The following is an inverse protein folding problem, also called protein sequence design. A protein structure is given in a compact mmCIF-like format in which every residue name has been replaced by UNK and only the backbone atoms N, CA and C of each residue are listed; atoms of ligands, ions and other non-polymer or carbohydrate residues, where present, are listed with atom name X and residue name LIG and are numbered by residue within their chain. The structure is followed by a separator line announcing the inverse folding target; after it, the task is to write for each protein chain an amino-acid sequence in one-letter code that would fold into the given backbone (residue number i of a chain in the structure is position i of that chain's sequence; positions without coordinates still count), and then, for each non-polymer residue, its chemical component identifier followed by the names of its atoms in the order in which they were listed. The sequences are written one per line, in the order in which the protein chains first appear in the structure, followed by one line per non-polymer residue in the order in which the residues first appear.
data_IF_951711393948
#
_entry.id   IF_951711393948
#
_cell.length_a   1.000
_cell.length_b   1.000
_cell.length_c   1.000
_cell.angle_alpha   90.00
_cell.angle_beta   90.00
_cell.angle_gamma   90.00
#
_symmetry.space_group_name_H-M   'P 1'
#
loop_
_entity.id
_entity.type
_entity.pdbx_description
1 polymer ?
#
# COMPACT_ATOMS: atom_id res chain seq x y z
N UNK A 1 -3.39 22.85 2.61
CA UNK A 1 -5.08 21.60 2.37
C UNK A 1 -5.42 20.90 2.90
N UNK A 2 -6.54 21.18 3.76
CA UNK A 2 -7.11 20.85 4.19
C UNK A 2 -8.19 19.38 4.17
N UNK A 3 -7.56 18.30 4.30
CA UNK A 3 -7.70 16.89 4.09
C UNK A 3 -8.93 16.65 4.85
N UNK A 4 -10.35 17.10 4.20
CA UNK A 4 -11.19 16.91 4.64
C UNK A 4 -11.91 15.25 4.05
N UNK A 5 -11.89 14.25 5.14
CA UNK A 5 -12.02 12.96 4.88
C UNK A 5 -13.74 12.56 5.10
N UNK A 6 -14.16 11.97 4.69
CA UNK A 6 -15.71 11.57 5.20
C UNK A 6 -16.18 10.66 5.76
N UNK A 7 -16.98 10.47 6.70
CA UNK A 7 -16.95 9.40 7.85
C UNK A 7 -16.73 7.89 7.29
N UNK A 8 -17.22 7.65 6.07
CA UNK A 8 -17.08 6.59 4.93
C UNK A 8 -15.99 6.38 4.28
N UNK A 9 -15.49 6.59 4.56
CA UNK A 9 -13.55 7.02 3.63
C UNK A 9 -12.62 6.77 5.06
N UNK A 10 -12.91 6.94 5.94
CA UNK A 10 -12.52 6.78 7.34
C UNK A 10 -12.77 5.45 7.68
N UNK A 11 -13.92 5.15 8.02
CA UNK A 11 -14.58 3.56 8.12
C UNK A 11 -13.94 2.49 6.86
N UNK A 12 -13.97 3.04 5.60
CA UNK A 12 -13.53 2.37 4.52
C UNK A 12 -12.14 2.14 5.05
N UNK A 13 -11.23 3.35 5.22
CA UNK A 13 -9.83 2.82 5.26
C UNK A 13 -9.25 2.14 6.29
N UNK A 14 -10.29 1.81 7.53
CA UNK A 14 -9.80 1.52 9.03
C UNK A 14 -10.10 -0.16 8.43
N UNK A 15 -11.15 -0.50 7.47
CA UNK A 15 -11.72 -2.11 7.09
C UNK A 15 -10.52 -2.39 6.40
N UNK A 16 -9.71 -1.47 5.25
CA UNK A 16 -8.80 -1.74 4.37
C UNK A 16 -7.15 -2.13 5.15
N UNK A 17 -7.09 -1.29 6.24
CA UNK A 17 -6.04 -1.40 7.04
C UNK A 17 -6.43 -2.90 7.83
N UNK A 18 -7.40 -3.21 8.19
CA UNK A 18 -7.21 -4.30 9.33
C UNK A 18 -7.41 -5.43 8.61
N UNK A 19 -7.63 -5.19 6.81
CA UNK A 19 -8.12 -6.43 6.36
C UNK A 19 -6.73 -6.70 6.37
N UNK A 20 -5.43 -5.92 5.41
CA UNK A 20 -4.20 -5.98 5.44
C UNK A 20 -3.62 -6.38 6.44
N UNK A 21 -4.02 -6.06 7.69
CA UNK A 21 -2.95 -6.95 9.08
C UNK A 21 -3.47 -8.20 8.92
N UNK A 22 -4.50 -8.59 8.78
CA UNK A 22 -4.92 -9.95 8.22
C UNK A 22 -4.41 -11.03 7.87
N UNK A 23 -4.47 -10.22 6.23
CA UNK A 23 -3.97 -10.92 5.18
C UNK A 23 -2.34 -10.87 5.17
N UNK A 24 -1.24 -10.21 5.99
CA UNK A 24 -0.07 -10.09 6.13
C UNK A 24 0.13 -11.46 7.15
N UNK A 25 -0.70 -11.54 7.82
CA UNK A 25 -0.38 -13.18 8.80
C UNK A 25 -0.45 -14.38 8.02
N UNK A 26 -0.91 -14.08 6.95
CA UNK A 26 -0.98 -15.34 5.61
C UNK A 26 0.38 -15.29 4.53
N UNK A 27 1.83 -15.97 5.82
CA UNK A 27 2.82 -15.76 5.41
C UNK A 27 2.90 -16.69 4.44
N UNK A 28 3.44 -17.07 3.46
CA UNK A 28 3.96 -18.12 2.71
C UNK A 28 5.29 -18.49 2.66
N UNK A 29 6.25 -17.07 2.99
CA UNK A 29 7.39 -16.94 3.06
C UNK A 29 7.99 -16.03 3.37
N UNK A 30 8.74 -16.04 4.63
CA UNK A 30 9.30 -15.03 5.78
C UNK A 30 10.59 -15.11 5.94
N UNK A 31 11.45 -13.42 5.61
CA UNK A 31 12.89 -13.23 5.05
C UNK A 31 13.59 -13.31 6.43
N UNK A 32 14.58 -13.30 7.11
CA UNK A 32 15.09 -13.88 8.80
C UNK A 32 15.05 -11.91 8.71
N UNK A 33 15.43 -10.92 8.55
CA UNK A 33 16.09 -9.62 8.47
C UNK A 33 14.26 -8.85 7.97
N UNK A 34 13.39 -9.21 8.00
CA UNK A 34 12.26 -8.73 7.48
C UNK A 34 11.55 -8.52 6.04
N UNK A 35 10.49 -9.01 5.60
CA UNK A 35 9.81 -9.15 4.55
C UNK A 35 9.62 -10.18 4.52
N UNK A 36 8.12 -10.81 3.98
CA UNK A 36 7.27 -11.52 3.70
C UNK A 36 6.48 -11.63 1.69
N UNK A 37 6.42 -12.84 1.29
CA UNK A 37 5.99 -13.14 0.15
C UNK A 37 4.22 -13.72 1.38
N UNK A 38 3.09 -13.00 0.72
CA UNK A 38 2.12 -13.19 1.48
C UNK A 38 0.84 -13.47 0.26
N UNK A 39 -0.36 -13.99 1.43
CA UNK A 39 -1.47 -14.16 0.06
C UNK A 39 -2.12 -13.23 -0.50
N UNK A 40 -1.37 -12.08 -0.50
CA UNK A 40 -2.08 -10.68 -1.43
C UNK A 40 -2.29 -9.57 -0.82
N UNK A 41 -1.68 -10.00 0.72
CA UNK A 41 -1.73 -8.72 2.03
C UNK A 41 -1.87 -7.05 1.36
N UNK A 42 -0.71 -6.74 0.59
CA UNK A 42 -1.15 -5.39 0.35
C UNK A 42 -2.09 -5.07 -1.15
N UNK A 43 -2.96 -6.46 -1.19
CA UNK A 43 -4.34 -5.93 -2.09
C UNK A 43 -5.27 -5.05 -1.98
N UNK A 44 -5.58 -4.88 -0.17
CA UNK A 44 -6.31 -3.83 0.19
C UNK A 44 -6.39 -2.70 0.50
N UNK A 45 -4.59 -2.32 0.81
CA UNK A 45 -4.20 -1.13 0.27
C UNK A 45 -4.29 -0.67 -0.77
N UNK A 46 -4.16 -1.33 -1.91
CA UNK A 46 -3.99 -0.97 -3.24
C UNK A 46 -5.74 -0.80 -3.61
N UNK A 47 -6.93 -1.41 -3.18
CA UNK A 47 -7.88 -0.98 -3.31
C UNK A 47 -8.46 0.29 -3.03
N UNK A 48 -7.69 0.37 -1.53
CA UNK A 48 -8.11 2.21 -0.90
C UNK A 48 -7.57 2.77 -1.68
N UNK A 49 -6.38 2.84 -2.27
CA UNK A 49 -5.93 3.67 -3.14
C UNK A 49 -6.49 3.84 -4.56
N UNK A 50 -7.10 2.65 -5.11
CA UNK A 50 -8.03 2.78 -6.32
C UNK A 50 -9.51 3.52 -6.02
N UNK A 51 -9.76 3.10 -4.82
CA UNK A 51 -11.28 3.43 -4.35
C UNK A 51 -11.62 5.02 -4.56
N UNK A 52 -10.61 5.19 -3.13
CA UNK A 52 -10.63 6.82 -2.26
C UNK A 52 -9.49 7.56 -3.10
N UNK A 53 -8.71 7.44 -3.89
CA UNK A 53 -7.72 8.13 -4.66
C UNK A 53 -6.18 8.05 -3.51
N UNK A 54 -4.90 8.47 -4.67
CA UNK A 54 -3.72 8.17 -4.40
C UNK A 54 -3.66 8.84 -2.73
N UNK A 55 -4.36 9.98 -2.46
CA UNK A 55 -3.88 10.41 -0.74
C UNK A 55 -4.72 9.85 0.24
N UNK A 56 -5.94 9.22 0.51
CA UNK A 56 -7.03 8.23 1.29
C UNK A 56 -5.59 6.71 1.25
N UNK A 57 -5.18 6.72 0.07
CA UNK A 57 -4.31 5.45 -0.05
C UNK A 57 -2.71 5.39 1.20
N UNK A 58 -2.39 6.54 0.45
CA UNK A 58 -0.98 7.45 0.84
C UNK A 58 -1.29 7.19 2.62
N UNK A 59 -1.97 7.69 3.38
CA UNK A 59 -2.61 8.09 4.88
C UNK A 59 -2.51 7.07 5.44
N UNK A 60 -3.16 5.71 4.37
CA UNK A 60 -3.51 3.99 5.22
C UNK A 60 -2.65 3.79 5.36
N UNK A 61 -1.57 3.53 4.57
CA UNK A 61 -0.49 2.96 4.13
C UNK A 61 0.39 3.62 5.19
N UNK A 62 0.26 4.71 5.07
CA UNK A 62 1.48 4.99 6.70
C UNK A 62 1.23 4.73 7.71
N UNK A 63 -0.31 4.62 7.85
CA UNK A 63 -1.08 4.07 9.00
C UNK A 63 -0.51 2.43 9.10
N UNK A 64 -0.94 1.45 8.31
CA UNK A 64 -0.61 0.13 8.35
C UNK A 64 1.16 0.01 8.66
N UNK A 65 1.75 1.06 7.87
CA UNK A 65 3.53 0.81 8.19
C UNK A 65 3.74 0.68 9.80
N UNK A 66 3.05 1.86 10.27
CA UNK A 66 3.13 2.30 11.94
C UNK A 66 2.72 1.10 12.91
N UNK A 67 1.60 -0.09 12.32
CA UNK A 67 1.03 -1.25 12.73
C UNK A 67 1.74 -2.18 12.65
N UNK A 68 2.38 -2.25 11.38
CA UNK A 68 3.06 -3.19 11.09
C UNK A 68 4.80 -3.14 11.99
N UNK A 69 4.65 -1.86 11.74
CA UNK A 69 6.36 -2.48 13.03
C UNK A 69 6.11 -2.66 14.41
N UNK A 70 4.49 -2.55 14.66
CA UNK A 70 4.15 -3.35 16.19
C UNK A 70 4.31 -4.58 16.21
N UNK A 71 4.08 -5.08 14.78
CA UNK A 71 3.97 -6.50 14.66
C UNK A 71 5.07 -7.32 14.78
N UNK A 72 5.63 -7.11 13.50
CA UNK A 72 7.10 -7.34 13.52
C UNK A 72 8.63 -6.43 13.77
N UNK A 73 8.83 -5.90 14.66
CA UNK A 73 10.32 -4.63 14.66
C UNK A 73 11.12 -5.09 14.44
N UNK A 74 11.87 -4.97 12.96
CA UNK A 74 13.38 -5.21 13.09
C UNK A 74 14.22 -3.36 13.03
N UNK A 75 14.27 -2.99 13.88
CA UNK A 75 14.79 -2.00 14.13
C UNK A 75 16.14 -1.67 14.87
N UNK A 76 17.00 -1.47 13.69
CA UNK A 76 18.14 -0.97 13.76
C UNK A 76 18.40 0.47 13.88
N UNK A 77 18.07 1.81 13.06
CA UNK A 77 17.84 2.85 12.94
C UNK A 77 16.76 3.67 12.88
N UNK A 78 16.52 4.80 13.30
CA UNK A 78 15.50 5.61 13.39
C UNK A 78 15.10 6.05 12.20
N UNK A 79 15.99 6.37 11.06
CA UNK A 79 15.93 6.17 9.93
C UNK A 79 15.55 5.47 8.97
N UNK A 80 16.35 4.25 9.40
CA UNK A 80 16.19 2.56 9.02
C UNK A 80 14.24 2.58 8.91
N UNK A 81 13.76 2.80 10.59
CA UNK A 81 12.32 2.76 10.08
C UNK A 81 11.46 3.39 9.66
N UNK A 82 11.62 4.64 8.94
CA UNK A 82 11.00 5.99 7.91
C UNK A 82 10.86 4.44 6.97
N UNK A 83 12.19 4.07 6.18
CA UNK A 83 12.23 3.83 4.98
C UNK A 83 11.60 1.81 4.82
N UNK A 84 11.55 1.33 6.17
CA UNK A 84 11.07 -0.19 6.26
C UNK A 84 9.46 -0.05 6.36
N UNK A 85 9.45 0.58 7.16
CA UNK A 85 7.43 0.87 7.72
C UNK A 85 6.78 1.90 6.88
N UNK A 86 6.59 3.22 7.56
CA UNK A 86 5.71 4.27 6.92
C UNK A 86 6.20 4.65 5.54
N UNK A 87 7.45 4.78 4.91
CA UNK A 87 6.88 5.22 3.54
C UNK A 87 7.25 3.95 2.26
N UNK A 88 7.26 2.71 2.41
CA UNK A 88 6.99 2.03 1.42
C UNK A 88 5.78 1.67 1.33
N UNK A 89 4.95 1.74 2.54
CA UNK A 89 3.47 1.52 2.55
C UNK A 89 2.63 2.37 2.12
N UNK A 90 3.76 4.03 2.11
CA UNK A 90 3.19 4.97 2.01
C UNK A 90 2.93 4.93 0.25
N UNK A 91 4.05 4.76 -0.23
CA UNK A 91 4.17 4.47 -1.65
C UNK A 91 2.89 3.25 -2.39
N UNK A 92 2.25 2.29 -1.96
CA UNK A 92 0.84 1.94 -2.13
C UNK A 92 0.33 2.75 -2.55
N UNK A 93 0.11 4.04 -2.16
CA UNK A 93 -1.36 4.97 -2.37
C UNK A 93 -0.44 5.44 -4.05
N UNK A 94 0.12 5.45 -4.57
CA UNK A 94 0.63 5.71 -5.57
C UNK A 94 0.06 4.80 -6.77
N UNK A 95 -0.69 3.72 -6.63
CA UNK A 95 -1.67 2.67 -7.29
C UNK A 95 -3.02 3.54 -7.70
N UNK A 96 -3.13 4.76 -7.18
CA UNK A 96 -4.60 5.36 -7.33
C UNK A 96 -4.17 6.85 -8.02
N UNK A 97 -2.67 6.78 -8.65
CA UNK A 97 -2.72 7.75 -9.28
C UNK A 97 -3.64 7.58 -11.27
N UNK A 98 -3.29 6.56 -11.46
CA UNK A 98 -3.99 6.41 -12.91
C UNK A 98 -4.45 5.55 -12.89
N UNK A 99 -6.35 5.70 -12.33
CA UNK A 99 -7.09 4.67 -12.51
C UNK A 99 -7.52 4.36 -13.84
N UNK A 100 -7.18 4.77 -14.77
CA UNK A 100 -7.27 4.13 -16.23
C UNK A 100 -6.35 3.02 -16.78
N UNK A 101 -5.06 3.13 -15.82
CA UNK A 101 -3.88 2.65 -16.11
C UNK A 101 -3.72 1.56 -14.86
N UNK A 102 -4.62 0.82 -14.31
CA UNK A 102 -4.32 0.37 -12.62
C UNK A 102 -2.67 -0.18 -12.74
N UNK A 103 -2.60 -1.40 -14.07
CA UNK A 103 -1.14 -2.41 -14.14
C UNK A 103 -0.12 -1.47 -13.66
N UNK A 104 -0.19 -0.46 -14.63
CA UNK A 104 1.30 0.55 -14.69
C UNK A 104 1.29 1.24 -12.81
N UNK A 105 0.06 1.82 -12.51
CA UNK A 105 0.00 2.32 -10.82
C UNK A 105 -0.09 1.92 -9.92
N UNK A 106 0.16 -0.26 -10.20
CA UNK A 106 0.20 -0.91 -9.36
C UNK A 106 1.18 -0.90 -9.38
N UNK A 107 2.26 -1.43 -10.49
CA UNK A 107 3.27 -1.52 -10.96
C UNK A 107 4.61 -0.34 -10.19
N UNK A 108 3.91 0.97 -10.52
CA UNK A 108 4.55 2.26 -9.92
C UNK A 108 4.89 2.29 -8.43
N UNK A 109 3.91 1.53 -8.08
CA UNK A 109 3.60 1.86 -6.25
C UNK A 109 4.91 0.71 -5.88
N UNK A 110 4.91 -0.52 -6.20
CA UNK A 110 5.61 -1.63 -6.00
C UNK A 110 7.18 -1.15 -6.09
N UNK A 111 7.21 -0.59 -7.22
CA UNK A 111 8.47 0.26 -7.72
C UNK A 111 9.11 1.12 -7.00
N UNK A 112 8.17 1.88 -6.25
CA UNK A 112 8.68 3.02 -5.44
C UNK A 112 8.71 2.82 -4.10
N UNK A 113 7.99 1.02 -3.67
CA UNK A 113 8.12 0.63 -2.37
C UNK A 113 8.98 -0.05 -2.35
N UNK A 114 9.84 -0.76 -3.86
CA UNK A 114 11.07 -1.40 -3.47
C UNK A 114 12.18 -0.81 -3.61
N UNK A 115 11.98 0.72 -4.39
CA UNK A 115 12.95 1.67 -4.00
C UNK A 115 13.65 1.97 -2.51
N UNK A 116 12.49 2.75 -1.41
CA UNK A 116 12.68 2.42 -0.05
C UNK A 116 13.25 1.17 0.33
N UNK A 117 13.19 0.01 0.51
CA UNK A 117 13.66 -1.23 0.46
C UNK A 117 14.98 -1.07 0.62
N UNK A 118 15.06 -1.21 -0.73
CA UNK A 118 16.54 -0.86 -1.52
C UNK A 118 17.43 0.15 -0.87
N UNK A 119 16.88 1.46 -0.68
CA UNK A 119 17.79 2.33 -0.18
C UNK A 119 17.62 1.91 1.31
N UNK A 120 17.24 1.46 2.53
CA UNK A 120 17.26 1.34 3.67
C UNK A 120 18.06 0.09 3.77
N UNK A 121 18.22 -1.42 2.75
CA UNK A 121 18.96 -2.43 2.81
C UNK A 121 20.86 -2.05 2.53
N UNK A 122 20.91 -1.03 1.13
CA UNK A 122 22.33 -0.39 1.12
C UNK A 122 22.72 0.36 2.21
N UNK A 123 21.60 1.22 2.98
CA UNK A 123 22.27 1.67 4.24
C UNK A 123 22.71 1.26 5.67
N UNK A 124 21.77 0.66 5.61
CA UNK A 124 21.81 0.21 6.98
C UNK A 124 21.47 -1.72 7.68
N UNK A 125 21.49 -2.29 5.80
CA UNK A 125 21.82 -3.71 5.99
C UNK A 125 23.16 -4.57 5.36
N UNK A 126 23.80 -2.94 5.23
CA UNK A 126 25.30 -3.49 4.62
C UNK A 126 26.20 -4.63 5.15
N UNK A 127 25.60 -4.56 6.73
CA UNK A 127 26.69 -5.54 7.30
C UNK A 127 25.96 -7.37 7.44
N UNK A 128 24.80 -6.99 6.84
CA UNK A 128 24.56 -8.55 6.41
C UNK A 128 24.84 -9.27 5.17
N UNK A 129 25.53 -8.47 4.26
CA UNK A 129 25.94 -8.82 2.93
C UNK A 129 27.02 -9.97 3.44
N UNK A 130 26.91 -10.88 2.93
CA UNK A 130 28.23 -11.97 2.34
C UNK A 130 29.21 -11.35 2.54
N UNK A 131 30.42 -11.81 2.76
CA UNK A 131 32.15 -11.37 2.44
C UNK A 131 32.07 -11.28 1.16
N UNK A 132 32.90 -9.91 0.72
CA UNK A 132 33.00 -9.74 -0.61
C UNK A 132 32.11 -9.25 -1.82
N UNK A 133 30.45 -9.27 -1.09
CA UNK A 133 29.52 -9.60 -1.68
C UNK A 133 29.28 -7.23 -1.84
N UNK A 134 29.01 -7.09 -2.54
CA UNK A 134 28.50 -5.44 -2.80
C UNK A 134 27.26 -5.25 -2.14
N UNK A 135 27.28 -4.19 -1.07
CA UNK A 135 25.86 -3.91 -0.38
C UNK A 135 24.54 -3.43 -0.98
N UNK A 136 24.77 -3.09 -2.45
CA UNK A 136 23.71 -2.86 -3.41
C UNK A 136 23.43 -4.16 -4.05
N UNK A 137 24.16 -5.00 -4.43
CA UNK A 137 23.79 -6.47 -4.98
C UNK A 137 23.23 -7.32 -3.77
N UNK A 138 23.53 -7.11 -2.73
CA UNK A 138 23.00 -7.64 -1.63
C UNK A 138 21.36 -7.36 -1.56
N UNK A 139 21.23 -5.97 -1.13
CA UNK A 139 19.94 -5.16 -0.88
C UNK A 139 18.74 -5.58 -1.97
N UNK A 140 19.67 -5.11 -3.12
CA UNK A 140 18.78 -5.65 -4.49
C UNK A 140 18.08 -7.06 -4.89
N UNK A 141 19.11 -7.80 -4.61
CA UNK A 141 18.86 -9.30 -4.68
C UNK A 141 17.61 -9.51 -3.27
N UNK A 142 18.43 -9.24 -2.02
CA UNK A 142 17.26 -9.59 -0.68
C UNK A 142 15.64 -8.83 -1.12
N UNK A 143 15.77 -7.86 -1.42
CA UNK A 143 14.13 -7.30 -1.98
C UNK A 143 13.50 -7.69 -2.88
N UNK A 144 14.37 -8.47 -3.89
CA UNK A 144 13.43 -8.86 -4.91
C UNK A 144 12.86 -10.48 -4.72
N UNK A 145 13.74 -10.77 -3.63
CA UNK A 145 13.24 -12.53 -3.14
C UNK A 145 11.70 -12.37 -2.97
N UNK A 146 11.52 -11.07 -1.94
CA UNK A 146 10.08 -11.36 -1.89
C UNK A 146 9.15 -10.32 -2.38
N UNK A 147 9.90 -8.88 -2.88
CA UNK A 147 8.78 -8.02 -3.41
C UNK A 147 8.29 -8.35 -5.01
N UNK A 148 9.35 -9.23 -5.23
CA UNK A 148 8.62 -10.08 -7.04
C UNK A 148 7.48 -10.45 -6.64
N UNK A 149 7.63 -11.59 -6.35
CA UNK A 149 6.57 -12.77 -5.98
C UNK A 149 5.14 -12.20 -5.06
N UNK A 150 5.54 -10.97 -4.13
CA UNK A 150 4.49 -10.34 -3.86
C UNK A 150 3.74 -9.10 -4.61
N UNK A 151 4.21 -8.64 -5.53
CA UNK A 151 3.83 -8.09 -7.05
C UNK A 151 2.86 -8.83 -7.44
N UNK A 152 3.34 -10.29 -7.53
CA UNK A 152 2.61 -11.46 -8.81
C UNK A 152 1.93 -11.83 -8.20
N UNK A 153 1.24 -12.28 -7.12
CA UNK A 153 0.47 -12.25 -5.86
C UNK A 153 -0.50 -11.49 -6.06
N UNK A 154 0.06 -10.17 -5.93
CA UNK A 154 -1.16 -9.18 -5.63
C UNK A 154 -1.85 -9.01 -7.28
N UNK A 155 -1.23 -8.64 -8.02
CA UNK A 155 -1.70 -8.39 -9.54
C UNK A 155 -2.45 -9.96 -9.54
N UNK A 156 -1.93 -11.16 -9.76
CA UNK A 156 -3.11 -11.93 -10.15
C UNK A 156 -4.52 -11.58 -9.43
N UNK A 157 -4.67 -11.50 -8.52
CA UNK A 157 -5.95 -11.24 -7.34
C UNK A 157 -6.46 -9.58 -7.58
N UNK A 158 -5.82 -8.70 -8.17
CA UNK A 158 -6.20 -7.78 -8.43
C UNK A 158 -6.63 -7.75 -9.72
N UNK A 159 -6.19 -8.33 -10.88
CA UNK A 159 -6.95 -9.07 -12.13
C UNK A 159 -8.43 -9.61 -11.89
N UNK A 160 -8.44 -10.13 -11.34
CA UNK A 160 -9.79 -11.45 -10.64
C UNK A 160 -10.66 -10.62 -10.13
N UNK A 161 -10.54 -9.64 -9.53
CA UNK A 161 -11.23 -8.85 -8.56
C UNK A 161 -12.28 -7.69 -9.63
N UNK A 162 -13.24 -7.49 -10.06
CA UNK A 162 -14.17 -6.89 -10.63
C UNK A 162 -14.11 -5.32 -10.28
N UNK A 163 -13.04 -4.76 -9.56
CA UNK A 163 -12.90 -3.61 -9.40
C UNK A 163 -13.49 -2.10 -10.01
N UNK A 164 -13.50 -2.68 -11.25
CA UNK A 164 -14.56 -1.23 -11.80
C UNK A 164 -15.87 -1.37 -11.98
N UNK A 165 -16.42 -2.64 -10.70
CA UNK A 165 -17.99 -2.63 -10.97
C UNK A 165 -18.08 -1.93 -9.42
N UNK A 166 -16.76 -2.16 -8.33
CA UNK A 166 -16.87 -1.16 -6.77
C UNK A 166 -16.74 0.10 -7.56
N UNK A 167 -16.05 0.27 -8.08
CA UNK A 167 -15.56 1.97 -8.63
C UNK A 167 -16.76 2.81 -9.18
N UNK A 168 -17.54 2.64 -10.41
CA UNK A 168 -18.67 2.61 -10.93
C UNK A 168 -19.76 2.93 -9.86
N UNK A 169 -20.01 2.20 -8.75
CA UNK A 169 -21.15 2.24 -7.78
C UNK A 169 -20.71 3.30 -6.54
N UNK A 170 -19.56 2.96 -6.40
CA UNK A 170 -18.87 4.49 -5.47
C UNK A 170 -19.00 5.53 -5.80
N UNK A 171 -19.02 5.79 -7.48
CA UNK A 171 -18.95 6.84 -7.92
C UNK A 171 -20.39 7.69 -8.02
N UNK A 172 -21.60 6.84 -8.40
CA UNK A 172 -23.10 6.94 -8.71
C UNK A 172 -23.33 7.60 -7.21
N UNK A 173 -23.42 6.88 -6.24
CA UNK A 173 -23.50 7.06 -5.43
C UNK A 173 -23.24 8.30 -4.51
N UNK A 174 -21.93 8.92 -4.91
CA UNK A 174 -21.55 10.14 -5.01
C UNK A 174 -22.10 10.98 -5.74
N UNK A 175 -22.27 11.04 -6.99
CA UNK A 175 -23.40 11.36 -7.62
C UNK A 175 -24.74 12.02 -7.16
N UNK A 176 -25.06 10.67 -7.30
CA UNK A 176 -27.22 10.97 -6.94
C UNK A 176 -27.27 11.52 -5.54
N UNK A 177 -25.85 11.35 -4.68
CA UNK A 177 -26.23 12.47 -2.98
C UNK A 177 -25.68 13.92 -3.36
N UNK A 178 -24.81 14.17 -4.54
CA UNK A 178 -24.79 15.57 -4.89
C UNK A 178 -26.18 15.91 -4.89
N UNK A 179 -26.66 15.42 -6.60
CA UNK A 179 -27.96 15.83 -6.95
C UNK A 179 -29.35 16.24 -5.81
N UNK A 180 -29.10 15.04 -5.14
CA UNK A 180 -29.99 15.18 -3.97
C UNK A 180 -29.84 16.75 -2.90
N UNK A 181 -28.67 17.02 -2.60
CA UNK A 181 -27.97 18.10 -1.88
C UNK A 181 -28.50 19.19 -2.81
N UNK A 182 -28.15 19.27 -4.27
CA UNK A 182 -28.62 20.21 -5.09
C UNK A 182 -29.92 20.36 -5.41
N UNK A 183 -30.96 19.63 -5.15
CA UNK A 183 -32.17 19.46 -5.18
C UNK A 183 -32.83 20.28 -3.93
N UNK A 184 -32.64 19.85 -2.90
CA UNK A 184 -33.18 19.94 -1.53
C UNK A 184 -32.35 21.57 -1.13
N UNK A 185 -31.48 21.94 -1.62
CA UNK A 185 -31.19 23.19 -1.64
C UNK A 185 -31.62 24.10 -2.18
N UNK A 186 -32.40 23.90 -3.18
CA UNK A 186 -33.46 24.83 -4.52
C UNK A 186 -34.90 24.71 -3.86
N UNK A 187 -34.77 23.56 -3.15
CA UNK A 187 -36.95 23.56 -2.43
C UNK A 187 -36.55 24.80 -1.42
N UNK A 188 -35.24 24.53 -0.46
CA UNK A 188 -35.31 25.86 0.97
C UNK A 188 -34.85 26.57 0.64
N UNK A 189 -34.69 27.47 -0.86
CA UNK A 189 -34.79 28.58 -1.51
C UNK A 189 -35.94 28.97 -2.15
#
# INVERSE_FOLDING_TARGET
MKLHLTTRQIVFAALMIAATLVLEQLRIFHMPQGGSVTLGGMVPLILLAYLEGPVVGAVGGCLYGFLNMMQDPFILHPVQVLFDYPLPYMCMGLAGLLPAHRIASTALAFVARFACHFISGVVFFASYAPEGMNPAVYSMVFNATYLVPDFIICFIILKLLPVKRFSSRCRNETSLRRLFLRRLIRIIK
#
